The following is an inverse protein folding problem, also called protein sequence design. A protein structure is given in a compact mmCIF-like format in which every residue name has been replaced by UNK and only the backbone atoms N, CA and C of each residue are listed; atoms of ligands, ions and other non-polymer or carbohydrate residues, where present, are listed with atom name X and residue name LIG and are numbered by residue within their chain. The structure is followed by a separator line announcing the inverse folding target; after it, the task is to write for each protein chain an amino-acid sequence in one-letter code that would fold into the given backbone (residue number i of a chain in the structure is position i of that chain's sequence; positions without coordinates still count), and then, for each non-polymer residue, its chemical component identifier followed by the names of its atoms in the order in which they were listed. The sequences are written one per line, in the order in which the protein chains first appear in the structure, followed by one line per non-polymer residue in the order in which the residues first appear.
data_IF_725510549737
#
_entry.id   IF_725510549737
#
_cell.length_a   1.000
_cell.length_b   1.000
_cell.length_c   1.000
_cell.angle_alpha   90.00
_cell.angle_beta   90.00
_cell.angle_gamma   90.00
#
_symmetry.space_group_name_H-M   'P 1'
#
loop_
_entity.id
_entity.type
_entity.pdbx_description
1 polymer ?
#
# COMPACT_ATOMS: atom_id res chain seq x y z
N UNK A 1 16.05 -3.60 4.37
CA UNK A 1 15.18 -2.94 5.58
C UNK A 1 14.44 -3.93 6.45
N UNK A 2 14.37 -3.16 7.60
CA UNK A 2 13.42 -4.00 8.74
C UNK A 2 12.34 -2.51 9.11
N UNK A 3 11.14 -3.30 9.59
CA UNK A 3 10.03 -2.20 9.91
C UNK A 3 10.05 -2.87 11.19
N UNK A 4 9.90 -2.10 12.68
CA UNK A 4 9.88 -2.55 14.00
C UNK A 4 8.24 -2.14 14.80
N UNK A 5 7.43 -2.67 14.78
CA UNK A 5 6.38 -2.29 15.46
C UNK A 5 5.79 -2.47 16.56
N UNK A 6 6.02 -1.24 17.57
CA UNK A 6 5.51 -1.50 18.55
C UNK A 6 4.16 -1.24 19.10
N UNK A 7 4.11 -2.25 19.83
CA UNK A 7 2.40 -2.50 20.65
C UNK A 7 2.19 -2.41 21.73
N UNK A 8 1.51 -1.34 22.11
CA UNK A 8 0.98 -1.51 23.60
C UNK A 8 0.11 -0.32 24.14
N UNK A 9 -0.29 -0.12 25.56
CA UNK A 9 -1.11 0.89 25.79
C UNK A 9 -0.06 1.86 26.02
N UNK A 10 -0.57 3.56 25.94
CA UNK A 10 -0.06 4.59 26.10
C UNK A 10 0.67 4.73 27.52
N UNK A 11 1.87 5.42 27.49
CA UNK A 11 2.84 5.44 28.69
C UNK A 11 3.31 3.91 28.98
N UNK A 12 3.49 2.75 28.19
CA UNK A 12 3.72 1.65 28.22
C UNK A 12 5.61 1.69 28.15
N UNK A 13 6.28 2.68 28.15
CA UNK A 13 7.57 2.97 27.65
C UNK A 13 7.78 2.80 26.13
N UNK A 14 7.06 2.71 25.43
CA UNK A 14 7.47 2.56 23.96
C UNK A 14 8.67 3.52 23.18
N UNK A 15 8.08 4.85 23.20
CA UNK A 15 8.99 5.80 23.16
C UNK A 15 10.51 5.74 23.60
N UNK A 16 10.51 5.19 24.92
CA UNK A 16 11.84 5.23 25.57
C UNK A 16 12.49 4.27 24.89
N UNK A 17 12.13 2.63 24.87
CA UNK A 17 12.94 1.75 24.12
C UNK A 17 12.74 2.46 22.64
N UNK A 18 12.31 2.93 21.73
CA UNK A 18 12.24 3.33 20.44
C UNK A 18 13.80 4.12 20.51
N UNK A 19 13.87 4.86 21.59
CA UNK A 19 15.19 5.94 21.21
C UNK A 19 16.05 5.17 21.70
N UNK A 20 16.43 3.94 22.78
CA UNK A 20 17.27 3.60 23.16
C UNK A 20 17.72 2.41 22.17
N UNK A 21 16.91 2.24 21.36
CA UNK A 21 17.13 1.19 20.17
C UNK A 21 17.27 1.61 18.80
N UNK A 22 17.45 2.95 18.75
CA UNK A 22 17.43 3.74 17.61
C UNK A 22 19.24 3.29 17.54
N UNK A 23 19.58 3.35 16.21
CA UNK A 23 20.95 3.79 15.52
C UNK A 23 21.20 4.94 14.29
N UNK A 24 22.24 4.53 13.99
CA UNK A 24 22.19 5.56 12.70
C UNK A 24 21.09 5.38 11.44
N UNK A 25 21.38 3.96 11.12
CA UNK A 25 20.24 3.38 10.46
C UNK A 25 18.41 3.36 10.34
N UNK A 26 18.50 4.02 11.55
CA UNK A 26 16.96 3.72 12.23
C UNK A 26 16.07 4.73 11.90
N UNK A 27 15.02 5.03 11.33
CA UNK A 27 14.07 6.35 11.64
C UNK A 27 13.25 5.93 12.80
N UNK A 28 12.71 6.43 13.38
CA UNK A 28 11.50 6.23 14.64
C UNK A 28 10.78 7.11 13.49
N UNK A 29 9.32 6.50 13.63
CA UNK A 29 8.08 7.24 12.77
C UNK A 29 7.08 7.42 14.17
N UNK A 30 6.46 8.68 14.74
CA UNK A 30 5.60 8.55 15.66
C UNK A 30 4.65 9.46 15.49
N UNK A 31 3.26 8.70 15.06
CA UNK A 31 1.91 9.91 15.01
C UNK A 31 1.92 10.88 16.35
N UNK A 32 2.46 10.53 17.47
CA UNK A 32 2.14 11.91 18.30
C UNK A 32 3.17 12.87 18.05
N UNK A 33 4.57 12.34 17.34
CA UNK A 33 5.31 13.64 16.99
C UNK A 33 4.74 14.07 15.70
N UNK A 34 3.88 13.17 14.84
CA UNK A 34 3.44 14.32 13.69
C UNK A 34 2.41 15.44 14.18
N UNK A 35 1.33 14.68 15.01
CA UNK A 35 0.67 15.70 15.38
C UNK A 35 1.39 17.13 16.03
N UNK A 36 2.60 17.00 17.18
CA UNK A 36 3.24 17.81 17.74
C UNK A 36 3.54 19.02 16.50
N UNK A 37 3.92 17.97 15.24
CA UNK A 37 4.80 18.98 14.48
C UNK A 37 4.07 19.45 13.49
N UNK A 38 2.80 19.58 13.21
CA UNK A 38 1.63 19.68 12.48
C UNK A 38 0.72 20.52 13.09
N UNK A 39 0.34 20.44 14.86
CA UNK A 39 -0.63 21.31 15.57
C UNK A 39 0.02 21.84 16.39
N UNK A 40 1.22 21.61 17.05
CA UNK A 40 2.08 22.01 18.40
C UNK A 40 1.63 21.59 19.45
N UNK A 41 0.18 20.56 19.57
CA UNK A 41 -0.29 19.78 20.33
C UNK A 41 0.05 18.61 20.15
N UNK A 42 -0.26 17.60 21.29
CA UNK A 42 -0.12 16.33 21.12
C UNK A 42 -1.63 15.56 20.86
N UNK A 43 -2.87 16.28 21.17
CA UNK A 43 -4.02 15.37 20.73
C UNK A 43 -5.21 16.72 21.19
N UNK A 44 -6.13 16.37 19.78
CA UNK A 44 -7.56 17.39 19.83
C UNK A 44 -8.33 16.47 18.88
N UNK A 45 -9.74 16.31 19.63
CA UNK A 45 -11.12 16.31 18.64
C UNK A 45 -10.88 16.74 17.43
N UNK A 46 -10.41 18.13 16.55
CA UNK A 46 -10.32 18.76 15.52
C UNK A 46 -8.77 18.35 14.88
N UNK A 47 -8.55 17.12 15.19
CA UNK A 47 -7.14 17.07 14.23
C UNK A 47 -7.54 16.20 13.58
N UNK A 48 -6.97 16.46 12.15
CA UNK A 48 -7.44 15.40 10.85
C UNK A 48 -6.56 14.22 10.67
N UNK A 49 -6.97 12.80 12.07
CA UNK A 49 -6.35 11.73 11.91
C UNK A 49 -6.07 10.72 10.69
N UNK A 50 -7.29 11.35 9.51
CA UNK A 50 -6.74 10.93 8.06
C UNK A 50 -5.59 11.60 7.40
N UNK A 51 -5.21 12.63 8.03
CA UNK A 51 -4.21 12.99 7.27
C UNK A 51 -2.69 12.76 8.04
N UNK A 52 -2.53 12.80 9.75
CA UNK A 52 -1.53 12.18 10.26
C UNK A 52 -1.17 10.34 10.08
N UNK A 53 -2.23 10.27 9.39
CA UNK A 53 -1.83 8.73 8.86
C UNK A 53 -1.39 8.59 7.36
N UNK A 54 -1.57 9.33 6.76
CA UNK A 54 -1.14 10.11 5.82
C UNK A 54 0.89 10.16 5.60
N UNK A 55 0.98 11.27 6.53
CA UNK A 55 2.01 11.34 6.81
C UNK A 55 2.86 10.14 7.26
N UNK A 56 2.25 9.69 8.22
CA UNK A 56 2.85 9.03 9.05
C UNK A 56 3.31 7.54 7.99
N UNK A 57 2.68 7.18 6.83
CA UNK A 57 2.29 6.41 5.74
C UNK A 57 4.10 6.85 4.96
N UNK A 58 3.77 8.15 4.73
CA UNK A 58 4.31 9.00 3.93
C UNK A 58 6.13 8.68 4.41
N UNK A 59 6.19 9.11 5.50
CA UNK A 59 7.54 8.82 6.86
C UNK A 59 8.27 7.63 6.47
N UNK A 60 7.22 6.70 6.60
CA UNK A 60 7.78 4.91 6.49
C UNK A 60 8.48 4.93 5.21
N UNK A 61 7.75 5.08 4.25
CA UNK A 61 7.75 4.96 2.45
C UNK A 61 9.23 5.62 2.39
N UNK A 62 9.48 7.32 2.52
CA UNK A 62 10.17 7.60 2.42
C UNK A 62 11.56 7.15 3.44
N UNK A 63 11.40 6.63 4.38
CA UNK A 63 12.85 5.96 5.18
C UNK A 63 13.12 4.74 4.50
N UNK A 64 12.03 3.51 3.58
CA UNK A 64 12.44 2.85 2.83
C UNK A 64 13.10 3.02 1.56
N UNK A 65 12.40 4.06 0.98
CA UNK A 65 12.99 4.50 -0.49
C UNK A 65 14.49 4.81 -0.01
N UNK A 66 15.46 5.42 1.06
CA UNK A 66 16.82 5.53 1.18
C UNK A 66 17.10 4.73 1.98
N UNK A 67 16.57 3.41 2.01
CA UNK A 67 17.35 2.34 2.66
C UNK A 67 17.56 1.97 4.55
N UNK A 68 16.86 3.10 5.06
CA UNK A 68 16.66 3.04 6.30
C UNK A 68 15.73 1.87 7.16
N UNK A 69 15.96 1.91 8.09
CA UNK A 69 14.90 0.81 9.09
C UNK A 69 14.09 1.65 10.10
N UNK A 70 12.89 1.64 10.14
CA UNK A 70 11.87 2.00 10.89
C UNK A 70 11.45 1.40 12.05
N UNK A 71 11.44 2.24 13.05
CA UNK A 71 10.58 1.69 14.46
C UNK A 71 9.37 2.71 14.57
N UNK A 72 8.32 1.80 14.39
CA UNK A 72 6.58 2.33 14.28
C UNK A 72 6.32 2.88 15.46
N UNK A 73 6.03 3.91 16.36
CA UNK A 73 6.48 4.27 17.61
C UNK A 73 4.93 4.52 17.70
N UNK A 74 4.01 3.80 17.78
CA UNK A 74 2.22 3.90 18.37
C UNK A 74 2.19 3.21 18.94
N UNK A 75 0.19 3.10 19.44
CA UNK A 75 -0.16 2.03 20.73
C UNK A 75 -0.32 0.71 19.74
N UNK A 76 -0.36 0.82 18.22
CA UNK A 76 -0.40 -0.47 17.13
C UNK A 76 -1.26 -1.48 17.98
N UNK A 77 -2.58 -1.01 18.34
CA UNK A 77 -3.71 -1.86 19.33
C UNK A 77 -4.84 -2.41 18.48
N UNK A 78 -5.03 -1.84 17.04
CA UNK A 78 -5.82 -2.06 15.94
C UNK A 78 -5.60 -3.32 15.27
N UNK A 79 -6.29 -4.19 14.45
CA UNK A 79 -5.27 -5.37 13.77
C UNK A 79 -5.49 -4.23 12.45
N UNK A 80 -6.51 -3.85 11.95
CA UNK A 80 -6.76 -3.77 10.64
C UNK A 80 -5.35 -2.56 10.39
N UNK A 81 -4.93 -1.78 11.60
CA UNK A 81 -3.46 -0.84 11.23
C UNK A 81 -2.26 -1.34 11.14
N UNK A 82 -2.61 -2.30 12.18
CA UNK A 82 -1.25 -3.49 12.21
C UNK A 82 -1.12 -3.64 10.84
N UNK A 83 -1.99 -4.43 10.30
CA UNK A 83 -1.91 -5.16 8.47
C UNK A 83 -1.74 -3.82 7.65
N UNK A 84 -1.97 -2.97 7.73
CA UNK A 84 -1.54 -1.75 6.70
C UNK A 84 0.06 -1.44 6.80
N UNK A 85 0.52 -1.71 8.02
CA UNK A 85 1.91 -1.95 8.30
C UNK A 85 2.79 -3.16 7.79
N UNK A 86 2.18 -4.14 7.32
CA UNK A 86 2.97 -5.09 7.11
C UNK A 86 2.26 -5.03 5.99
N UNK A 87 1.55 -4.43 5.47
CA UNK A 87 1.38 -4.49 3.50
C UNK A 87 2.05 -3.57 2.94
N UNK A 88 2.89 -2.47 3.46
CA UNK A 88 3.70 -1.48 3.45
C UNK A 88 5.00 -2.15 3.67
N UNK A 89 5.75 -2.97 4.46
CA UNK A 89 6.74 -3.36 4.35
C UNK A 89 7.43 -4.27 3.73
N UNK A 90 6.05 -5.09 2.85
CA UNK A 90 5.40 -6.48 2.04
C UNK A 90 6.05 -4.98 0.34
N UNK A 91 5.68 -3.98 0.20
CA UNK A 91 5.99 -3.58 -0.96
C UNK A 91 7.61 -3.03 -0.71
N UNK A 92 8.40 -3.03 0.17
CA UNK A 92 9.98 -3.12 -0.36
C UNK A 92 10.68 -4.29 0.65
N UNK A 93 10.02 -5.61 0.58
CA UNK A 93 10.77 -6.38 1.06
C UNK A 93 11.21 -6.24 2.43
N UNK A 94 10.59 -5.25 3.53
CA UNK A 94 11.30 -5.14 4.72
C UNK A 94 10.77 -6.46 5.48
N UNK A 95 11.55 -6.73 6.37
CA UNK A 95 11.49 -7.47 7.89
C UNK A 95 10.58 -6.85 8.58
N UNK A 96 9.23 -7.41 9.10
CA UNK A 96 9.00 -7.15 10.38
C UNK A 96 8.81 -7.19 11.66
N UNK A 97 9.92 -6.73 12.82
CA UNK A 97 9.64 -7.36 13.74
C UNK A 97 8.76 -6.52 14.30
N UNK A 98 7.72 -7.83 15.42
CA UNK A 98 6.19 -6.85 16.73
C UNK A 98 6.79 -7.05 17.51
N UNK A 99 7.22 -6.06 18.34
CA UNK A 99 7.65 -6.00 19.38
C UNK A 99 6.22 -5.72 20.91
N UNK A 100 5.75 -6.21 21.59
CA UNK A 100 4.78 -6.16 22.72
C UNK A 100 4.94 -5.54 24.02
N UNK A 101 4.32 -4.74 24.70
CA UNK A 101 4.63 -3.55 25.26
C UNK A 101 3.79 -3.83 26.79
N UNK A 102 3.61 -5.26 27.07
CA UNK A 102 2.91 -6.00 28.22
C UNK A 102 3.01 -5.61 29.37
N UNK A 103 2.59 -4.12 29.49
CA UNK A 103 2.15 -3.53 30.95
C UNK A 103 1.11 -3.09 31.56
N UNK A 104 0.70 -3.38 32.68
CA UNK A 104 -0.36 -3.46 33.13
C UNK A 104 -0.98 -1.84 33.22
N UNK A 105 -2.42 -1.98 33.00
CA UNK A 105 -3.15 -0.67 32.53
C UNK A 105 -2.94 0.21 33.89
N UNK A 106 -3.07 -0.12 35.24
CA UNK A 106 -2.43 0.37 36.41
C UNK A 106 -1.12 1.15 36.32
N UNK A 107 -0.29 0.26 35.45
CA UNK A 107 1.02 0.75 36.16
C UNK A 107 1.32 1.80 34.91
N UNK A 108 0.57 1.63 33.67
CA UNK A 108 0.41 2.77 32.32
C UNK A 108 -0.16 3.75 33.12
N UNK A 109 -1.15 4.39 33.73
CA UNK A 109 -1.57 5.11 34.37
C UNK A 109 -0.94 6.06 35.39
N UNK A 110 -0.59 5.28 36.27
CA UNK A 110 1.03 6.00 36.99
C UNK A 110 1.94 6.55 36.64
N UNK A 111 2.39 5.57 34.95
CA UNK A 111 3.72 6.53 34.30
C UNK A 111 3.03 7.34 33.79
N UNK A 112 1.73 7.29 33.24
CA UNK A 112 1.13 8.95 32.32
C UNK A 112 0.76 9.82 33.69
N UNK A 113 0.80 9.92 34.95
CA UNK A 113 1.03 11.11 35.40
C UNK A 113 2.01 11.47 35.62
N UNK A 114 3.37 10.96 35.36
CA UNK A 114 4.22 11.62 35.58
C UNK A 114 5.14 11.58 33.86
N UNK A 115 4.36 12.10 33.39
CA UNK A 115 5.11 12.93 32.09
C UNK A 115 4.28 13.75 31.60
N UNK A 116 4.90 14.99 30.79
CA UNK A 116 4.69 16.51 30.25
C UNK A 116 3.49 15.59 29.20
N UNK A 117 3.28 14.73 28.22
CA UNK A 117 1.88 14.17 27.84
C UNK A 117 1.20 13.18 28.03
N UNK A 118 0.36 13.52 28.92
CA UNK A 118 -0.54 13.46 29.79
C UNK A 118 -1.91 12.91 28.70
N UNK A 119 -2.71 11.51 28.41
CA UNK A 119 -3.47 11.23 28.14
C UNK A 119 -4.87 10.80 28.82
N UNK A 120 -4.19 10.23 30.21
CA UNK A 120 -5.48 10.24 31.23
C UNK A 120 -5.96 8.85 31.77
N UNK A 121 -6.20 8.70 32.67
CA UNK A 121 -6.63 7.05 33.26
C UNK A 121 -8.03 6.94 32.33
N UNK A 122 -8.30 7.83 31.82
CA UNK A 122 -10.19 7.25 31.25
C UNK A 122 -9.63 6.79 29.91
N UNK A 123 -8.93 7.32 29.14
CA UNK A 123 -8.18 6.40 27.77
C UNK A 123 -7.62 5.45 27.54
N UNK A 124 -6.68 5.85 28.88
CA UNK A 124 -5.69 4.06 28.92
C UNK A 124 -6.83 3.32 29.20
N UNK A 125 -8.05 3.12 30.18
CA UNK A 125 -8.55 2.16 30.47
C UNK A 125 -9.80 1.76 29.58
N UNK A 126 -10.14 2.83 28.54
CA UNK A 126 -10.84 2.65 27.32
C UNK A 126 -10.20 1.77 25.79
N UNK A 127 -9.25 2.46 25.90
CA UNK A 127 -7.99 1.40 24.98
C UNK A 127 -7.91 -0.10 25.78
N UNK A 128 -7.42 -0.28 26.78
CA UNK A 128 -7.12 -1.43 26.90
C UNK A 128 -8.44 -2.45 26.97
N UNK A 129 -9.61 -2.18 27.36
CA UNK A 129 -10.99 -2.83 27.27
C UNK A 129 -11.42 -2.62 25.82
N UNK A 130 -10.97 -2.01 24.64
CA UNK A 130 -11.33 -2.00 23.62
C UNK A 130 -10.21 -3.49 23.34
N UNK A 131 -9.30 -2.64 23.23
CA UNK A 131 -7.83 -3.89 22.82
C UNK A 131 -8.20 -5.66 23.63
N UNK A 132 -8.95 -5.63 24.32
CA UNK A 132 -9.26 -6.74 25.26
C UNK A 132 -7.90 -7.21 26.10
N UNK A 133 -7.05 -6.23 26.35
CA UNK A 133 -5.79 -5.92 27.30
C UNK A 133 -6.57 -6.45 29.07
N UNK A 134 -6.10 -7.44 29.65
CA UNK A 134 -6.70 -7.60 30.89
C UNK A 134 -5.65 -6.71 31.88
N UNK A 135 -6.10 -7.15 32.97
CA UNK A 135 -5.35 -6.29 34.20
C UNK A 135 -4.11 -6.52 34.57
N UNK A 136 -3.44 -7.76 33.98
CA UNK A 136 -2.00 -7.88 33.70
C UNK A 136 -1.00 -7.33 32.41
N UNK A 137 -1.86 -6.55 32.01
CA UNK A 137 -1.27 -5.95 30.76
C UNK A 137 -1.29 -7.19 29.41
N UNK A 138 -1.94 -8.08 29.75
CA UNK A 138 -1.51 -9.30 28.81
C UNK A 138 -2.77 -8.88 26.90
N UNK A 139 -1.57 -8.59 25.82
CA UNK A 139 -2.29 -8.12 24.58
C UNK A 139 -2.38 -9.61 24.07
N UNK A 140 -3.87 -9.33 23.70
CA UNK A 140 -4.43 -10.19 22.31
C UNK A 140 -2.97 -10.21 21.22
N UNK A 141 -2.60 -11.41 20.78
CA UNK A 141 -1.79 -11.76 19.35
C UNK A 141 -2.70 -11.93 18.19
N UNK A 142 -2.42 -11.02 17.25
CA UNK A 142 -3.33 -11.59 16.00
C UNK A 142 -2.06 -12.35 14.65
N UNK A 143 -2.86 -12.90 13.43
CA UNK A 143 -2.08 -13.16 12.81
C UNK A 143 -2.21 -12.16 11.30
N UNK A 144 -0.91 -11.81 11.19
CA UNK A 144 -1.26 -10.57 9.89
C UNK A 144 -0.24 -11.74 8.86
N UNK A 145 -0.99 -10.87 7.90
CA UNK A 145 -0.51 -11.30 6.40
C UNK A 145 0.45 -10.75 6.27
N UNK A 146 1.67 -11.18 5.52
CA UNK A 146 2.82 -10.56 5.06
C UNK A 146 2.82 -11.27 3.46
N UNK A 147 2.74 -10.39 2.47
CA UNK A 147 2.78 -10.92 1.12
C UNK A 147 4.22 -10.52 0.79
N UNK A 148 4.49 -12.13 0.65
CA UNK A 148 5.94 -11.91 -0.62
C UNK A 148 5.81 -11.82 -1.87
N UNK A 149 6.47 -10.38 -2.47
CA UNK A 149 6.59 -10.40 -3.62
C UNK A 149 7.88 -10.90 -4.45
N UNK A 150 7.35 -11.97 -5.17
CA UNK A 150 8.34 -12.61 -5.87
C UNK A 150 9.29 -11.83 -7.36
N UNK A 151 10.52 -11.87 -6.95
CA UNK A 151 11.21 -11.24 -8.33
C UNK A 151 10.97 -11.99 -10.02
N UNK A 152 10.70 -10.64 -10.40
CA UNK A 152 10.65 -11.57 -11.72
C UNK A 152 11.88 -10.88 -12.69
N UNK A 153 12.31 -12.38 -14.13
CA UNK A 153 13.46 -12.15 -14.50
C UNK A 153 12.86 -12.24 -16.03
N UNK A 154 13.41 -11.37 -16.81
CA UNK A 154 13.01 -11.21 -18.56
C UNK A 154 13.52 -12.86 -18.79
N UNK A 155 12.90 -12.84 -20.16
CA UNK A 155 13.25 -14.06 -21.08
C UNK A 155 13.15 -13.85 -21.77
N UNK A 156 13.83 -13.74 -23.11
CA UNK A 156 14.14 -12.99 -24.86
C UNK A 156 13.05 -14.18 -25.28
N UNK A 157 13.01 -15.55 -24.95
CA UNK A 157 12.18 -16.52 -25.38
C UNK A 157 10.73 -16.34 -25.56
N UNK A 158 10.31 -15.46 -24.83
CA UNK A 158 9.33 -15.83 -24.31
C UNK A 158 8.44 -14.22 -24.96
N UNK A 159 7.43 -13.90 -25.14
CA UNK A 159 6.65 -12.84 -26.29
C UNK A 159 6.73 -11.65 -25.69
N UNK A 160 6.95 -11.04 -26.17
CA UNK A 160 7.17 -9.94 -25.61
C UNK A 160 5.66 -9.05 -25.10
N UNK A 161 5.62 -8.11 -24.07
CA UNK A 161 4.02 -7.77 -23.41
C UNK A 161 4.45 -6.34 -22.46
N UNK A 162 3.41 -5.86 -22.92
CA UNK A 162 3.36 -4.70 -22.05
C UNK A 162 2.57 -4.51 -20.85
N UNK A 163 2.36 -4.26 -19.91
CA UNK A 163 1.71 -4.91 -19.23
C UNK A 163 0.98 -2.80 -18.69
N UNK A 164 -0.49 -2.80 -18.66
CA UNK A 164 -0.67 -1.89 -18.32
C UNK A 164 -2.08 -1.95 -16.88
N UNK A 165 -2.33 -0.74 -16.30
CA UNK A 165 -3.55 -0.40 -15.41
C UNK A 165 -4.14 -0.31 -16.30
N UNK A 166 -5.50 0.24 -15.66
CA UNK A 166 -6.81 0.73 -16.06
C UNK A 166 -7.53 2.21 -15.75
N UNK A 167 -7.88 2.21 -14.26
CA UNK A 167 -7.85 3.32 -13.98
C UNK A 167 -6.73 4.11 -12.76
N UNK A 168 -7.39 5.23 -13.55
CA UNK A 168 -6.03 6.81 -13.48
C UNK A 168 -5.13 6.75 -14.82
N UNK A 169 -4.62 5.34 -15.54
CA UNK A 169 -3.51 5.26 -15.98
C UNK A 169 -4.15 5.01 -17.45
N UNK A 170 -5.31 4.64 -17.54
CA UNK A 170 -5.55 4.50 -19.03
C UNK A 170 -7.50 5.16 -19.41
N UNK A 171 -7.40 5.26 -18.42
CA UNK A 171 -9.78 5.32 -18.39
C UNK A 171 -8.98 6.51 -16.97
N UNK A 172 -9.75 7.78 -17.56
CA UNK A 172 -10.09 8.78 -16.41
C UNK A 172 -11.27 8.81 -15.75
N UNK A 173 -11.47 8.61 -14.81
CA UNK A 173 -12.58 8.14 -14.42
C UNK A 173 -13.38 9.94 -14.46
N UNK A 174 -15.16 9.81 -14.65
CA UNK A 174 -15.54 10.47 -14.51
C UNK A 174 -16.20 11.05 -13.25
N UNK A 175 -17.29 11.37 -12.84
CA UNK A 175 -18.00 12.16 -11.66
C UNK A 175 -18.28 10.76 -10.84
N UNK A 176 -18.48 9.24 -11.40
CA UNK A 176 -18.64 8.44 -10.71
C UNK A 176 -17.79 8.16 -9.36
N UNK A 177 -18.33 7.34 -8.52
CA UNK A 177 -17.33 7.25 -7.08
C UNK A 177 -16.54 5.90 -7.73
N UNK A 178 -15.38 5.76 -7.23
CA UNK A 178 -14.69 4.32 -7.56
C UNK A 178 -15.01 3.50 -7.36
N UNK A 179 -15.74 3.05 -6.63
CA UNK A 179 -16.33 1.90 -6.20
C UNK A 179 -17.81 1.61 -7.16
N UNK A 180 -17.92 2.49 -8.33
CA UNK A 180 -19.22 2.36 -8.49
C UNK A 180 -18.82 1.80 -10.19
N UNK A 181 -18.79 0.48 -10.26
CA UNK A 181 -18.31 -0.31 -11.73
C UNK A 181 -19.65 -0.26 -12.67
N UNK A 182 -20.93 0.46 -12.33
CA UNK A 182 -21.97 0.25 -13.28
C UNK A 182 -21.40 1.29 -14.54
N UNK A 183 -20.51 2.40 -13.83
CA UNK A 183 -20.29 3.38 -15.14
C UNK A 183 -19.49 3.64 -15.75
N UNK A 184 -18.54 2.09 -15.75
CA UNK A 184 -17.09 2.47 -16.54
C UNK A 184 -16.96 2.87 -18.01
N UNK A 185 -17.85 2.52 -18.20
CA UNK A 185 -18.13 2.86 -19.83
C UNK A 185 -18.51 4.39 -19.94
N UNK A 186 -18.49 5.38 -19.15
CA UNK A 186 -18.32 6.99 -18.83
C UNK A 186 -17.09 7.36 -18.63
N UNK A 187 -15.79 6.44 -18.23
CA UNK A 187 -14.96 6.74 -18.12
C UNK A 187 -14.01 7.46 -19.37
N UNK A 188 -13.12 8.34 -19.60
CA UNK A 188 -13.01 9.49 -20.95
C UNK A 188 -11.18 8.39 -20.95
N UNK A 189 -10.67 8.04 -22.28
CA UNK A 189 -9.81 7.80 -22.06
C UNK A 189 -8.29 9.23 -22.06
N UNK A 190 -7.04 8.66 -21.34
CA UNK A 190 -6.24 8.92 -20.99
C UNK A 190 -5.20 9.49 -22.43
N UNK A 191 -5.67 9.99 -22.99
CA UNK A 191 -4.92 10.34 -24.63
C UNK A 191 -3.19 10.24 -24.70
N UNK A 192 -2.78 10.84 -23.43
CA UNK A 192 -1.27 11.03 -23.45
C UNK A 192 -0.85 9.51 -23.11
N UNK A 193 -1.24 8.43 -22.23
CA UNK A 193 -1.31 7.71 -22.40
C UNK A 193 -1.19 6.01 -23.37
N UNK A 194 -2.61 6.72 -23.85
CA UNK A 194 -3.20 5.93 -25.46
C UNK A 194 -2.37 5.96 -26.58
N UNK A 195 -1.43 7.48 -26.65
CA UNK A 195 -0.63 7.81 -27.44
C UNK A 195 0.59 7.15 -27.39
N UNK A 196 1.43 6.88 -26.37
CA UNK A 196 2.75 6.24 -26.29
C UNK A 196 2.02 4.89 -26.34
N UNK A 197 1.06 4.22 -26.20
CA UNK A 197 0.97 2.53 -26.28
C UNK A 197 0.93 2.41 -27.40
N UNK A 198 0.11 3.48 -28.40
CA UNK A 198 -0.39 3.25 -29.85
C UNK A 198 1.19 3.51 -30.43
N UNK A 199 2.13 4.42 -30.27
CA UNK A 199 3.12 4.15 -31.02
C UNK A 199 4.07 3.04 -30.43
N UNK A 200 4.42 2.55 -29.50
CA UNK A 200 4.77 1.14 -29.11
C UNK A 200 4.16 0.30 -29.70
N UNK A 201 2.85 0.11 -29.76
CA UNK A 201 2.27 -1.04 -30.60
C UNK A 201 2.77 -0.87 -32.43
N UNK A 202 2.61 0.04 -32.56
CA UNK A 202 3.09 0.75 -33.96
C UNK A 202 4.41 0.15 -34.60
N UNK A 203 5.30 0.64 -33.66
CA UNK A 203 6.80 -0.08 -33.27
C UNK A 203 7.00 -1.63 -33.97
N UNK A 204 6.42 -2.46 -32.96
CA UNK A 204 6.25 -3.77 -32.82
C UNK A 204 5.82 -4.16 -34.14
N UNK A 205 4.67 -3.73 -34.74
CA UNK A 205 4.30 -3.73 -35.82
C UNK A 205 5.02 -3.99 -37.19
N UNK A 206 6.53 -3.44 -37.07
CA UNK A 206 7.63 -3.80 -37.92
C UNK A 206 8.29 -4.19 -37.66
N UNK A 207 8.43 -4.73 -36.22
CA UNK A 207 9.61 -5.60 -35.98
C UNK A 207 8.84 -7.27 -35.84
N UNK A 208 9.26 -7.91 -36.40
CA UNK A 208 8.83 -9.60 -35.64
C UNK A 208 8.30 -9.74 -34.37
N UNK A 209 7.17 -9.09 -34.50
CA UNK A 209 6.82 -9.70 -33.06
C UNK A 209 5.95 -8.13 -32.33
N UNK A 210 4.50 -8.20 -32.33
CA UNK A 210 3.71 -7.68 -31.34
C UNK A 210 4.32 -7.73 -30.15
N UNK A 211 4.01 -6.90 -28.85
CA UNK A 211 4.12 -7.05 -27.71
C UNK A 211 2.30 -7.21 -27.21
N UNK A 212 2.18 -8.18 -26.73
CA UNK A 212 0.77 -8.45 -26.22
C UNK A 212 0.68 -7.28 -25.41
N UNK A 213 -0.95 -6.51 -25.58
CA UNK A 213 -0.96 -5.39 -24.02
C UNK A 213 -2.01 -6.39 -22.70
N UNK A 214 -1.65 -6.49 -21.94
CA UNK A 214 -2.09 -7.18 -20.76
C UNK A 214 -2.43 -6.23 -19.70
N UNK A 215 -3.93 -5.89 -20.08
CA UNK A 215 -4.59 -5.05 -18.90
C UNK A 215 -4.71 -5.93 -17.26
N UNK A 216 -3.98 -5.39 -16.17
CA UNK A 216 -4.01 -6.20 -15.04
C UNK A 216 -5.31 -4.67 -13.94
N UNK A 217 -6.19 -4.93 -13.89
CA UNK A 217 -6.85 -4.23 -12.94
C UNK A 217 -7.61 -4.91 -11.50
N UNK A 218 -7.40 -3.71 -10.68
CA UNK A 218 -8.47 -3.64 -9.56
C UNK A 218 -9.62 -3.42 -9.43
N UNK A 219 -10.38 -3.48 -10.57
CA UNK A 219 -11.69 -3.22 -10.90
C UNK A 219 -12.05 -5.17 -10.60
N UNK A 220 -13.33 -4.74 -9.83
CA UNK A 220 -14.15 -6.25 -10.09
C UNK A 220 -14.49 -7.26 -10.83
N UNK A 221 -14.06 -8.55 -10.89
CA UNK A 221 -14.64 -9.11 -12.07
C UNK A 221 -15.97 -9.11 -12.49
N UNK A 222 -16.74 -8.62 -11.33
CA UNK A 222 -18.48 -8.44 -12.04
C UNK A 222 -18.67 -6.94 -13.12
N UNK A 223 -17.87 -6.61 -13.35
CA UNK A 223 -17.74 -5.21 -14.16
C UNK A 223 -16.95 -5.93 -15.49
N UNK A 224 -16.75 -6.91 -15.70
CA UNK A 224 -15.81 -7.17 -16.99
C UNK A 224 -16.52 -6.95 -18.28
N UNK A 225 -17.70 -7.03 -18.56
CA UNK A 225 -18.56 -6.71 -19.86
C UNK A 225 -18.48 -5.50 -19.94
N UNK A 226 -18.74 -4.57 -19.27
CA UNK A 226 -18.68 -2.98 -19.34
C UNK A 226 -16.96 -2.42 -19.48
N UNK A 227 -16.16 -3.11 -19.01
CA UNK A 227 -14.86 -2.93 -18.98
C UNK A 227 -14.25 -3.33 -20.37
N UNK A 228 -14.94 -4.35 -21.20
CA UNK A 228 -13.96 -4.94 -22.21
C UNK A 228 -14.69 -4.00 -23.39
N UNK A 229 -15.97 -3.55 -23.43
CA UNK A 229 -16.65 -2.88 -24.09
C UNK A 229 -16.27 -1.78 -23.97
N UNK A 230 -15.61 -0.89 -22.81
CA UNK A 230 -14.87 0.09 -22.57
C UNK A 230 -14.15 0.39 -23.86
N UNK A 231 -12.96 -1.06 -23.19
CA UNK A 231 -11.49 -1.45 -24.29
C UNK A 231 -11.81 -1.21 -25.30
N UNK A 232 -12.69 -1.82 -25.76
CA UNK A 232 -13.33 -2.66 -27.52
C UNK A 232 -13.71 -1.12 -28.13
N UNK A 233 -14.29 0.02 -27.61
CA UNK A 233 -15.08 0.88 -28.23
C UNK A 233 -14.49 2.40 -28.42
N UNK A 234 -13.39 2.13 -26.75
CA UNK A 234 -13.15 3.92 -27.16
C UNK A 234 -11.43 3.94 -26.93
N UNK A 235 -10.92 2.84 -26.25
CA UNK A 235 -9.39 2.27 -26.64
C UNK A 235 -8.76 1.76 -27.58
N UNK A 236 -9.59 0.98 -27.98
CA UNK A 236 -9.31 0.08 -29.24
C UNK A 236 -8.20 -0.14 -29.71
N UNK A 237 -7.27 -1.31 -28.91
CA UNK A 237 -5.80 -1.20 -29.26
C UNK A 237 -5.69 -2.59 -30.12
N UNK A 238 -6.49 -2.84 -30.28
CA UNK A 238 -6.63 -4.48 -30.81
C UNK A 238 -6.61 -5.71 -29.79
N UNK A 239 -5.59 -7.07 -30.27
CA UNK A 239 -5.94 -7.78 -29.52
C UNK A 239 -5.38 -7.75 -28.11
N UNK A 240 -5.81 -7.65 -27.01
CA UNK A 240 -5.29 -7.59 -25.65
C UNK A 240 -5.88 -8.32 -24.51
N UNK A 241 -4.88 -8.78 -23.14
CA UNK A 241 -5.63 -9.65 -22.61
C UNK A 241 -5.98 -8.85 -21.47
N UNK A 242 -7.22 -9.33 -20.70
CA UNK A 242 -7.73 -8.53 -19.69
C UNK A 242 -7.58 -9.36 -17.85
N UNK A 243 -6.88 -9.01 -16.79
CA UNK A 243 -7.24 -9.90 -16.07
C UNK A 243 -7.62 -8.87 -14.73
N UNK A 244 -8.80 -9.69 -13.92
CA UNK A 244 -9.70 -8.54 -13.09
C UNK A 244 -9.11 -9.20 -11.83
N UNK A 245 -9.58 -7.90 -10.78
CA UNK A 245 -9.84 -8.29 -9.41
C UNK A 245 -10.91 -9.84 -9.36
N UNK A 246 -10.99 -10.77 -8.72
CA UNK A 246 -11.59 -11.31 -8.57
C UNK A 246 -12.80 -11.25 -7.36
N UNK A 247 -14.13 -11.28 -7.49
CA UNK A 247 -15.59 -11.21 -7.41
C UNK A 247 -15.75 -11.41 -5.95
N UNK A 248 -14.92 -12.84 -5.47
CA UNK A 248 -14.88 -12.98 -4.09
C UNK A 248 -13.35 -12.41 -3.11
N UNK A 249 -12.87 -11.61 -3.45
CA UNK A 249 -11.75 -10.91 -3.40
C UNK A 249 -12.19 -9.09 -3.12
N UNK A 250 -13.08 -9.03 -2.35
CA UNK A 250 -13.34 -7.02 -2.71
C UNK A 250 -11.85 -6.63 -1.47
N UNK A 251 -11.25 -7.00 -0.53
CA UNK A 251 -10.83 -6.27 0.40
C UNK A 251 -9.42 -6.58 0.43
N UNK A 252 -8.51 -7.12 -0.53
CA UNK A 252 -7.25 -7.08 -0.82
C UNK A 252 -6.38 -6.11 -1.34
N UNK A 253 -5.19 -5.61 -0.73
CA UNK A 253 -4.56 -4.82 -1.27
C UNK A 253 -4.60 -4.63 -2.52
N UNK A 254 -4.58 -3.85 -3.41
CA UNK A 254 -4.91 -3.67 -4.45
C UNK A 254 -3.27 -4.00 -5.04
N UNK A 255 -1.95 -4.12 -5.01
CA UNK A 255 -1.01 -4.01 -5.41
C UNK A 255 -0.73 -5.68 -5.02
N UNK A 256 -1.51 -6.60 -4.07
CA UNK A 256 -1.53 -7.91 -4.02
C UNK A 256 -2.64 -8.70 -4.76
N UNK A 257 -3.70 -8.03 -5.00
CA UNK A 257 -4.24 -8.52 -6.03
C UNK A 257 -3.42 -8.97 -7.81
N UNK A 258 -2.89 -7.49 -7.91
CA UNK A 258 -2.23 -7.22 -9.24
C UNK A 258 -1.35 -7.82 -9.18
N UNK A 259 -0.60 -8.52 -8.12
CA UNK A 259 0.82 -9.09 -8.48
C UNK A 259 0.65 -10.86 -8.45
N UNK A 260 -0.60 -11.00 -7.30
CA UNK A 260 -0.91 -12.52 -7.68
C UNK A 260 -1.39 -12.89 -9.22
N UNK A 261 -2.20 -11.50 -10.00
CA UNK A 261 -2.66 -11.86 -11.38
C UNK A 261 -1.33 -11.71 -12.36
N UNK A 262 -0.80 -10.78 -12.15
CA UNK A 262 0.49 -10.96 -12.43
C UNK A 262 1.29 -12.34 -12.62
N UNK A 263 1.52 -12.77 -11.34
CA UNK A 263 2.18 -14.12 -11.21
C UNK A 263 1.55 -15.28 -11.55
N UNK A 264 0.20 -15.44 -11.90
CA UNK A 264 -0.79 -16.61 -12.65
C UNK A 264 -0.89 -16.97 -14.03
N UNK A 265 -0.61 -15.38 -14.47
CA UNK A 265 -1.07 -14.87 -15.96
C UNK A 265 -0.32 -14.63 -16.81
N UNK A 266 1.09 -13.80 -16.28
CA UNK A 266 1.98 -13.03 -16.86
C UNK A 266 3.79 -13.72 -17.09
N UNK A 267 4.00 -13.61 -15.87
CA UNK A 267 5.08 -14.06 -15.33
C UNK A 267 5.29 -15.46 -16.27
N UNK A 268 5.44 -16.45 -16.06
CA UNK A 268 5.49 -17.58 -16.89
C UNK A 268 5.71 -17.47 -18.40
N UNK A 269 4.77 -16.46 -18.93
CA UNK A 269 4.27 -16.92 -20.83
C UNK A 269 4.91 -15.73 -20.64
N UNK A 270 5.20 -14.52 -20.50
CA UNK A 270 5.33 -13.43 -21.56
C UNK A 270 7.15 -12.57 -20.68
N UNK A 271 7.79 -12.21 -21.88
CA UNK A 271 8.74 -11.29 -21.46
C UNK A 271 8.22 -9.63 -21.36
N UNK A 272 8.42 -9.13 -20.31
CA UNK A 272 7.46 -8.10 -19.84
C UNK A 272 8.66 -6.71 -20.20
N UNK A 273 8.47 -5.88 -21.26
CA UNK A 273 9.29 -4.89 -21.42
C UNK A 273 8.92 -3.39 -20.75
N UNK A 274 8.00 -3.85 -20.23
CA UNK A 274 7.52 -2.19 -19.50
C UNK A 274 6.18 -2.92 -18.41
N UNK A 275 5.91 -1.61 -17.46
CA UNK A 275 4.32 -1.55 -16.89
C UNK A 275 4.10 -0.08 -16.65
N UNK A 276 2.64 -0.05 -16.93
CA UNK A 276 2.17 1.56 -16.65
C UNK A 276 1.59 1.34 -15.35
N UNK A 277 1.23 2.71 -14.65
CA UNK A 277 0.53 2.31 -13.83
C UNK A 277 0.37 3.99 -12.57
N UNK A 278 -0.44 4.04 -12.05
CA UNK A 278 -0.65 5.50 -11.48
C UNK A 278 -0.88 5.03 -9.81
N UNK A 279 -0.96 4.22 -9.58
CA UNK A 279 -0.97 3.72 -7.71
C UNK A 279 0.65 3.64 -7.24
N UNK A 280 1.17 4.71 -6.16
CA UNK A 280 2.00 4.38 -5.98
C UNK A 280 2.65 3.08 -5.35
N UNK A 281 1.63 2.69 -4.58
CA UNK A 281 2.02 1.08 -3.85
C UNK A 281 2.28 -0.21 -4.92
N UNK A 282 1.11 0.41 -5.86
CA UNK A 282 1.78 -0.73 -7.36
C UNK A 282 2.69 -0.55 -7.72
N UNK A 283 2.89 0.23 -8.14
CA UNK A 283 4.08 0.96 -8.95
C UNK A 283 5.52 0.61 -8.49
N UNK A 284 5.23 0.81 -6.45
CA UNK A 284 6.05 0.31 -6.18
C UNK A 284 6.79 -1.27 -6.01
N UNK A 285 5.24 -2.31 -5.83
CA UNK A 285 5.50 -3.41 -6.09
C UNK A 285 6.01 -4.06 -7.33
N UNK A 286 5.38 -3.46 -8.12
CA UNK A 286 6.56 -3.56 -10.11
C UNK A 286 8.01 -3.26 -10.07
N UNK A 287 8.48 -2.49 -9.19
CA UNK A 287 10.03 -1.92 -8.73
C UNK A 287 10.91 -3.03 -8.08
N UNK A 288 9.79 -3.83 -7.01
CA UNK A 288 10.27 -4.48 -5.80
C UNK A 288 10.45 -5.81 -7.17
N UNK A 289 9.25 -6.11 -7.79
CA UNK A 289 9.81 -6.92 -8.46
C UNK A 289 10.72 -7.11 -9.67
N UNK A 290 11.24 -6.20 -9.85
CA UNK A 290 12.19 -5.86 -10.69
C UNK A 290 11.86 -5.24 -11.91
N UNK A 291 10.58 -4.93 -12.58
CA UNK A 291 10.08 -4.65 -13.05
C UNK A 291 10.41 -3.13 -14.02
N UNK A 292 10.16 -2.31 -15.04
CA UNK A 292 10.76 -1.47 -15.89
C UNK A 292 9.27 -0.75 -15.31
N UNK A 293 8.93 0.35 -15.15
CA UNK A 293 7.92 1.33 -14.37
C UNK A 293 7.51 2.76 -14.99
N UNK A 294 6.41 2.81 -15.97
CA UNK A 294 5.78 4.05 -16.19
C UNK A 294 4.91 4.15 -14.96
N UNK A 295 5.84 5.24 -14.36
CA UNK A 295 4.52 5.55 -13.30
C UNK A 295 3.89 7.38 -14.21
N UNK A 296 2.63 7.08 -14.23
CA UNK A 296 2.13 7.47 -15.22
C UNK A 296 0.92 8.56 -14.10
N UNK A 297 1.17 8.40 -12.44
CA UNK A 297 0.71 9.35 -11.99
C UNK A 297 0.82 11.11 -12.18
N UNK A 298 2.20 11.30 -12.92
CA UNK A 298 2.58 12.56 -12.86
C UNK A 298 2.83 13.26 -11.00
N UNK A 299 3.72 14.42 -10.80
CA UNK A 299 3.74 14.22 -9.58
C UNK A 299 2.73 15.08 -8.71
N UNK A 300 1.66 14.35 -8.80
CA UNK A 300 0.56 14.42 -7.67
C UNK A 300 1.23 13.88 -6.68
N UNK A 301 2.29 14.95 -5.23
CA UNK A 301 2.68 14.88 -4.17
C UNK A 301 1.74 14.47 -3.39
#
# INVERSE_FOLDING_TARGET
MRLEILTGLPASKKSTYALANRDENTIIVSRDNIRHAQYGIWHSPDMNEGWITQLEKQQIISAFENGYNVISDGTNLHKSNVQKLYDLAAQFQAEVVHTYFEVPPETCIEYDMNREKRVGAKVINRMAKKAGINAKGVIPRHTYYYHEIKPYENDSDKFDAIVVDIDGTIALKSDRSPYDYSRVYEDEVQWNVATVLYYANMYAQKSEGMPEIIFLSGRNEDCREQTEKWLAEKFNMGNHSLFMRPSDDPSTADFIVKDRLFDKYVADHFNVVGVFDDRRQVVQCWRTKGLTVFDVAGNKF
#
